data_IF_241952177511
#
_entry.id   IF_241952177511
#
_cell.length_a   1.000
_cell.length_b   1.000
_cell.length_c   1.000
_cell.angle_alpha   90.00
_cell.angle_beta   90.00
_cell.angle_gamma   90.00
#
_symmetry.space_group_name_H-M   'P 1'
#
loop_
_entity.id
_entity.type
_entity.pdbx_description
1 polymer ?
#
# COMPACT_ATOMS: atom_id res chain seq x y z
N UNK A 1 -14.20 -10.32 0.50
CA UNK A 1 -12.93 -10.57 -0.46
C UNK A 1 -12.44 -11.22 0.07
N UNK A 2 -12.59 -12.13 -0.62
CA UNK A 2 -12.39 -13.94 -0.12
C UNK A 2 -10.47 -14.12 0.08
N UNK A 3 -10.29 -14.64 0.74
CA UNK A 3 -8.96 -14.92 1.04
C UNK A 3 -8.38 -16.59 0.01
N UNK A 4 -7.48 -16.87 0.02
CA UNK A 4 -7.40 -17.85 -0.58
C UNK A 4 -8.23 -18.92 -0.04
N UNK A 5 -9.39 -19.05 -0.70
CA UNK A 5 -10.21 -20.01 -0.11
C UNK A 5 -10.04 -21.56 -0.94
N UNK A 6 -8.75 -21.60 -1.69
CA UNK A 6 -7.86 -22.87 -2.10
C UNK A 6 -7.59 -24.22 -0.95
N UNK A 7 -8.67 -25.02 -0.74
CA UNK A 7 -8.52 -25.79 -0.16
C UNK A 7 -7.07 -26.60 -0.17
N UNK A 8 -6.32 -26.79 0.63
CA UNK A 8 -4.97 -28.03 0.64
C UNK A 8 -5.22 -29.19 -0.02
N UNK A 9 -4.94 -29.30 -1.35
CA UNK A 9 -4.78 -30.84 -1.57
C UNK A 9 -4.09 -31.27 -1.25
N UNK A 10 -4.53 -33.10 -1.10
CA UNK A 10 -3.78 -34.26 -0.86
C UNK A 10 -2.08 -33.96 -1.63
N UNK A 11 -2.25 -33.34 -2.66
CA UNK A 11 -0.93 -33.56 -3.52
C UNK A 11 -0.41 -32.26 -3.31
N UNK A 12 -0.80 -31.27 -2.63
CA UNK A 12 -0.02 -30.38 -2.20
C UNK A 12 1.34 -30.32 -0.99
N UNK A 13 0.02 -31.22 0.05
CA UNK A 13 0.58 -31.60 1.14
C UNK A 13 1.73 -32.77 0.86
N UNK A 14 1.49 -33.86 0.01
CA UNK A 14 2.75 -34.92 0.12
C UNK A 14 3.62 -34.22 -1.18
N UNK A 15 3.23 -32.85 -1.57
CA UNK A 15 4.67 -32.83 -2.39
C UNK A 15 5.83 -31.58 -1.52
N UNK A 16 5.01 -31.37 -0.25
CA UNK A 16 5.32 -30.45 0.29
C UNK A 16 6.25 -31.40 1.92
N UNK A 17 5.66 -32.54 2.18
CA UNK A 17 5.95 -33.44 3.65
C UNK A 17 7.48 -33.94 2.76
N UNK A 18 7.47 -34.38 0.79
CA UNK A 18 8.57 -34.86 1.00
C UNK A 18 8.91 -36.36 0.55
N UNK A 19 9.57 -37.23 -0.13
CA UNK A 19 9.48 -38.25 -0.49
C UNK A 19 10.10 -39.15 0.88
N UNK A 20 9.76 -38.75 1.94
CA UNK A 20 10.32 -39.62 3.19
C UNK A 20 9.59 -40.68 3.77
N UNK A 21 10.06 -41.85 4.12
CA UNK A 21 9.07 -43.18 4.71
C UNK A 21 8.87 -42.86 5.73
N UNK A 22 9.29 -41.53 6.41
CA UNK A 22 8.46 -41.49 8.16
C UNK A 22 7.91 -39.98 7.91
N UNK A 23 6.85 -39.87 8.30
CA UNK A 23 5.80 -38.51 8.68
C UNK A 23 5.77 -38.40 10.03
N UNK A 24 6.51 -37.72 10.77
CA UNK A 24 5.95 -36.47 12.00
C UNK A 24 5.96 -35.40 12.13
N UNK A 25 4.96 -35.34 13.33
CA UNK A 25 4.80 -33.56 13.31
C UNK A 25 5.34 -32.60 13.08
N UNK A 26 7.25 -33.08 13.11
CA UNK A 26 7.78 -31.73 12.29
C UNK A 26 7.99 -31.80 10.90
N UNK A 27 7.85 -32.61 10.16
CA UNK A 27 7.61 -32.91 8.71
C UNK A 27 6.03 -32.03 8.16
N UNK A 28 4.94 -32.20 9.36
CA UNK A 28 3.65 -31.30 9.07
C UNK A 28 3.67 -29.95 8.99
N UNK A 29 4.69 -29.54 10.35
CA UNK A 29 4.73 -28.24 10.11
C UNK A 29 5.63 -27.62 9.42
N UNK A 30 6.54 -28.43 8.61
CA UNK A 30 7.67 -28.04 7.33
C UNK A 30 6.60 -27.53 6.74
N UNK A 31 5.81 -28.87 6.12
CA UNK A 31 4.88 -28.59 5.09
C UNK A 31 3.76 -27.55 4.93
N UNK A 32 3.06 -27.37 6.28
CA UNK A 32 2.45 -26.53 6.68
C UNK A 32 3.26 -24.80 5.94
N UNK A 33 4.34 -24.72 6.09
CA UNK A 33 5.51 -23.58 6.04
C UNK A 33 5.69 -23.32 4.64
N UNK A 34 5.77 -24.49 3.76
CA UNK A 34 5.83 -24.27 2.27
C UNK A 34 4.57 -24.38 2.04
N UNK A 35 3.87 -24.68 2.16
CA UNK A 35 2.02 -24.37 1.30
C UNK A 35 2.01 -23.33 1.32
N UNK A 36 2.06 -22.39 2.72
CA UNK A 36 1.48 -20.79 3.28
C UNK A 36 2.61 -20.27 3.05
N UNK A 37 3.50 -20.35 2.56
CA UNK A 37 4.55 -19.66 1.59
C UNK A 37 4.27 -19.30 0.11
N UNK A 38 4.20 -20.37 -0.34
CA UNK A 38 3.71 -20.42 -1.69
C UNK A 38 2.64 -19.97 -2.08
N UNK A 39 1.19 -20.33 -1.09
CA UNK A 39 0.21 -19.48 -1.67
C UNK A 39 -0.12 -18.21 -1.26
N UNK A 40 0.63 -17.77 -0.04
CA UNK A 40 0.96 -16.31 0.11
C UNK A 40 1.52 -15.48 -0.81
N UNK A 41 2.78 -16.03 -0.86
CA UNK A 41 3.33 -15.24 -2.22
C UNK A 41 2.38 -15.03 -3.41
N UNK A 42 2.15 -15.90 -4.04
CA UNK A 42 1.10 -15.81 -4.88
C UNK A 42 -0.36 -15.02 -5.21
N UNK A 43 -0.80 -15.01 -3.36
CA UNK A 43 -2.15 -14.27 -3.53
C UNK A 43 -1.58 -12.84 -3.31
N UNK A 44 -0.54 -12.43 -2.83
CA UNK A 44 -0.04 -11.21 -2.39
C UNK A 44 0.72 -10.61 -4.01
N UNK A 45 1.23 -11.50 -4.99
CA UNK A 45 1.98 -11.00 -5.99
C UNK A 45 0.26 -10.14 -6.89
N UNK A 46 -0.48 -11.47 -6.84
CA UNK A 46 -1.53 -11.42 -7.71
C UNK A 46 -2.09 -9.73 -7.79
N UNK A 47 -2.31 -9.99 -6.16
CA UNK A 47 -3.39 -8.74 -5.41
C UNK A 47 -2.33 -7.30 -5.57
N UNK A 48 -0.97 -7.57 -5.86
CA UNK A 48 -0.40 -6.48 -5.82
C UNK A 48 -0.22 -5.55 -7.51
N UNK A 49 -0.43 -7.33 -8.43
CA UNK A 49 -0.05 -6.95 -10.15
C UNK A 49 -1.59 -6.18 -9.92
N UNK A 50 -2.44 -6.32 -9.28
CA UNK A 50 -4.07 -5.70 -9.91
C UNK A 50 -3.95 -4.56 -8.98
N UNK A 51 -3.26 -3.95 -8.14
CA UNK A 51 -3.23 -2.62 -7.66
C UNK A 51 -2.52 -1.83 -8.27
N UNK A 52 -1.09 -2.60 -8.89
CA UNK A 52 -0.25 -1.52 -9.87
C UNK A 52 -1.14 -1.28 -11.25
N UNK A 53 -1.91 -2.08 -11.73
CA UNK A 53 -2.79 -1.54 -12.82
C UNK A 53 -3.54 -0.61 -12.46
N UNK A 54 -4.29 -0.55 -11.85
CA UNK A 54 -5.29 0.72 -10.95
C UNK A 54 -4.43 1.74 -10.83
N UNK A 55 -3.41 1.81 -10.17
CA UNK A 55 -2.68 3.15 -10.08
C UNK A 55 -2.40 3.52 -11.19
N UNK A 56 -1.48 2.89 -11.82
CA UNK A 56 -0.95 3.72 -13.01
C UNK A 56 -2.54 3.65 -14.13
N UNK A 57 -3.13 3.27 -13.86
CA UNK A 57 -4.66 4.00 -15.04
C UNK A 57 -4.98 5.22 -14.02
N UNK A 58 -4.90 5.50 -12.75
CA UNK A 58 -5.10 6.99 -12.11
C UNK A 58 -4.60 7.83 -12.33
N UNK A 59 -2.85 7.10 -12.69
CA UNK A 59 -1.71 8.73 -12.72
C UNK A 59 -1.66 8.58 -13.84
N UNK A 60 -1.53 7.56 -14.92
CA UNK A 60 -1.56 8.27 -16.25
C UNK A 60 -3.04 8.95 -16.83
N UNK A 61 -3.94 9.01 -16.33
CA UNK A 61 -4.87 9.93 -16.34
C UNK A 61 -4.90 11.34 -16.04
N UNK A 62 -3.87 11.38 -14.55
CA UNK A 62 -3.64 12.51 -14.03
C UNK A 62 -3.50 13.57 -14.46
N UNK A 63 -2.83 13.58 -16.13
CA UNK A 63 -2.44 14.76 -17.05
C UNK A 63 -3.62 15.48 -17.38
N UNK A 64 -4.90 14.54 -17.73
CA UNK A 64 -5.93 15.49 -18.53
C UNK A 64 -6.56 16.84 -17.92
N UNK A 65 -7.23 16.54 -16.31
CA UNK A 65 -7.53 17.75 -15.85
C UNK A 65 -6.16 18.90 -15.98
N UNK A 66 -4.97 18.45 -15.51
CA UNK A 66 -3.99 19.37 -15.56
C UNK A 66 -4.20 20.14 -16.83
N UNK A 67 -4.06 19.30 -18.09
CA UNK A 67 -4.37 19.49 -19.27
C UNK A 67 -5.12 20.69 -19.97
N UNK A 68 -6.54 20.47 -19.65
CA UNK A 68 -7.83 21.33 -19.11
C UNK A 68 -7.88 22.60 -18.21
N UNK A 69 -7.31 22.18 -16.99
CA UNK A 69 -6.87 23.31 -16.58
C UNK A 69 -5.73 24.45 -17.00
N UNK A 70 -4.93 24.15 -17.75
CA UNK A 70 -3.65 24.72 -18.13
C UNK A 70 -4.23 25.30 -19.65
N UNK A 71 -4.87 25.10 -20.25
CA UNK A 71 -5.72 25.72 -21.55
C UNK A 71 -7.26 26.56 -20.70
N UNK A 72 -7.76 26.10 -20.06
CA UNK A 72 -9.00 27.30 -19.50
C UNK A 72 -7.94 29.00 -18.56
N UNK A 73 -6.72 28.49 -18.32
CA UNK A 73 -5.89 29.52 -17.22
C UNK A 73 -5.48 30.74 -18.77
N UNK A 74 -5.07 29.76 -19.75
CA UNK A 74 -4.80 30.90 -21.21
C UNK A 74 -6.19 31.61 -21.70
N UNK A 75 -7.10 30.56 -21.67
CA UNK A 75 -8.33 31.45 -22.77
C UNK A 75 -8.71 32.34 -21.74
N UNK A 76 -8.74 32.28 -20.70
CA UNK A 76 -8.91 32.87 -19.50
C UNK A 76 -8.19 34.31 -19.08
N UNK A 77 -6.91 34.21 -19.23
CA UNK A 77 -6.09 35.15 -19.76
C UNK A 77 -6.39 35.97 -21.05
N UNK A 78 -5.84 35.50 -22.27
CA UNK A 78 -6.68 35.75 -23.41
C UNK A 78 -8.07 36.99 -23.18
N UNK A 79 -9.43 36.82 -22.94
CA UNK A 79 -10.31 37.06 -22.50
C UNK A 79 -10.41 38.53 -21.52
N UNK A 80 -9.40 38.20 -20.48
CA UNK A 80 -8.75 39.90 -20.15
C UNK A 80 -8.14 40.63 -20.55
N UNK A 81 -7.33 40.02 -21.22
CA UNK A 81 -6.69 40.87 -22.25
C UNK A 81 -7.42 41.70 -23.42
N UNK A 82 -8.32 41.38 -24.19
CA UNK A 82 -9.14 41.55 -24.75
C UNK A 82 -10.08 42.90 -24.30
N UNK A 83 -10.88 42.20 -23.23
CA UNK A 83 -11.05 43.22 -22.10
C UNK A 83 -10.61 44.38 -22.04
N UNK A 84 -9.65 44.98 -21.83
CA UNK A 84 -8.38 45.28 -21.38
C UNK A 84 -7.93 46.63 -22.31
N UNK A 85 -7.69 45.41 -23.69
CA UNK A 85 -7.48 45.91 -25.25
C UNK A 85 -8.80 47.09 -25.95
N UNK A 86 -9.80 46.60 -25.19
CA UNK A 86 -10.97 47.49 -25.90
C UNK A 86 -11.17 48.74 -24.99
N UNK A 87 -10.98 48.29 -23.29
CA UNK A 87 -10.77 49.68 -22.73
C UNK A 87 -9.85 50.72 -22.85
N UNK A 88 -8.55 49.99 -23.43
CA UNK A 88 -7.37 51.33 -24.15
C UNK A 88 -7.63 51.88 -25.32
N UNK A 89 -9.20 51.12 -26.05
CA UNK A 89 -9.15 52.36 -27.54
C UNK A 89 -8.14 51.56 -28.59
N UNK A 90 -7.41 50.47 -28.27
CA UNK A 90 -6.84 49.50 -29.43
C UNK A 90 -6.79 49.02 -30.31
N UNK A 91 -7.37 49.64 -31.55
CA UNK A 91 -8.11 48.59 -32.49
C UNK A 91 -7.41 47.60 -33.12
N UNK A 92 -6.60 46.62 -32.97
CA UNK A 92 -5.60 45.57 -33.39
C UNK A 92 -6.25 43.99 -33.04
N UNK A 93 -7.64 44.30 -32.67
CA UNK A 93 -7.89 43.24 -33.28
C UNK A 93 -7.78 41.64 -33.66
N UNK A 94 -6.84 41.92 -34.88
CA UNK A 94 -6.17 40.90 -35.83
C UNK A 94 -4.68 40.12 -35.53
N UNK A 95 -4.41 40.70 -34.47
CA UNK A 95 -3.02 40.11 -33.61
C UNK A 95 -3.09 39.29 -32.72
N UNK A 96 -4.27 39.32 -32.07
CA UNK A 96 -4.82 38.41 -30.74
C UNK A 96 -5.34 37.02 -31.44
N UNK A 97 -5.82 36.83 -32.52
CA UNK A 97 -6.29 35.82 -32.91
C UNK A 97 -5.27 34.46 -33.85
N UNK A 98 -3.72 35.10 -33.92
CA UNK A 98 -2.70 34.64 -34.24
C UNK A 98 -1.66 34.56 -33.04
N UNK A 99 -2.17 35.25 -32.00
CA UNK A 99 -1.02 34.97 -30.67
C UNK A 99 -2.11 33.54 -30.21
N UNK A 100 -3.11 33.46 -30.20
CA UNK A 100 -3.88 32.78 -29.60
C UNK A 100 -4.05 31.24 -30.39
N UNK A 101 -3.88 31.60 -31.44
CA UNK A 101 -3.30 30.40 -32.10
C UNK A 101 -2.18 29.60 -32.21
N UNK A 102 -0.85 30.32 -32.00
CA UNK A 102 0.60 30.18 -31.72
C UNK A 102 0.64 29.74 -30.59
N UNK A 103 0.14 30.25 -29.71
CA UNK A 103 -0.06 29.84 -27.77
C UNK A 103 -0.61 28.68 -28.14
N UNK A 104 -1.98 27.68 -28.35
CA UNK A 104 -2.21 26.46 -28.46
C UNK A 104 -1.53 25.59 -29.27
N UNK A 105 -1.05 26.05 -30.49
CA UNK A 105 0.04 24.70 -31.11
C UNK A 105 0.93 24.83 -30.15
N UNK A 106 1.79 25.65 -29.40
CA UNK A 106 2.92 25.25 -28.57
C UNK A 106 2.51 25.12 -27.39
N UNK A 107 1.59 25.05 -26.41
CA UNK A 107 0.84 24.33 -25.62
C UNK A 107 1.06 22.45 -26.16
N UNK A 108 0.11 22.23 -27.15
CA UNK A 108 0.30 20.64 -27.85
C UNK A 108 1.96 20.51 -28.33
N UNK A 109 2.39 21.16 -28.77
CA UNK A 109 3.90 20.55 -29.02
C UNK A 109 4.81 20.31 -27.60
N UNK A 110 4.28 21.02 -26.35
CA UNK A 110 4.57 20.58 -25.26
C UNK A 110 4.59 19.74 -24.68
N UNK A 111 2.86 19.88 -24.49
CA UNK A 111 2.26 18.67 -23.95
C UNK A 111 2.50 17.12 -24.61
N UNK A 112 3.12 17.16 -25.64
CA UNK A 112 3.45 16.14 -26.98
C UNK A 112 4.80 15.22 -26.29
N UNK A 113 5.27 16.57 -25.29
CA UNK A 113 7.18 15.96 -25.43
C UNK A 113 6.63 15.66 -23.52
N UNK A 114 5.92 16.51 -23.10
CA UNK A 114 6.01 16.08 -21.45
C UNK A 114 5.33 14.79 -20.81
N UNK A 115 4.13 14.59 -21.84
CA UNK A 115 3.24 13.65 -21.17
C UNK A 115 4.17 12.24 -21.22
N UNK A 116 5.19 11.77 -22.81
CA UNK A 116 5.59 10.74 -22.53
C UNK A 116 6.93 10.61 -21.09
N UNK A 117 7.32 11.94 -20.96
CA UNK A 117 7.95 11.76 -19.83
C UNK A 117 7.67 11.65 -18.83
N UNK A 118 6.51 11.93 -18.57
CA UNK A 118 5.84 11.91 -16.90
C UNK A 118 5.00 10.43 -17.02
N UNK A 119 4.65 10.06 -18.15
CA UNK A 119 4.42 8.51 -18.60
C UNK A 119 5.22 7.66 -17.78
N UNK A 120 6.50 7.57 -18.19
CA UNK A 120 7.88 6.86 -18.04
C UNK A 120 8.26 7.40 -16.44
N UNK A 121 7.97 8.56 -16.24
CA UNK A 121 8.06 8.60 -14.58
C UNK A 121 7.73 8.00 -13.57
N UNK A 122 6.35 7.75 -14.02
CA UNK A 122 4.69 7.06 -13.19
C UNK A 122 5.49 5.25 -13.20
N UNK A 123 5.59 5.11 -14.37
CA UNK A 123 6.16 3.53 -14.37
C UNK A 123 7.69 3.15 -13.20
N UNK A 124 8.38 4.12 -14.09
CA UNK A 124 9.51 4.03 -12.87
C UNK A 124 9.75 3.97 -11.25
N UNK A 125 8.41 5.03 -11.07
CA UNK A 125 7.75 5.10 -9.46
C UNK A 125 7.63 3.99 -8.92
N UNK A 126 6.55 3.29 -9.80
CA UNK A 126 5.44 2.65 -9.77
C UNK A 126 6.44 1.52 -9.65
N UNK A 127 7.26 1.04 -10.40
CA UNK A 127 8.15 -0.06 -10.65
C UNK A 127 8.71 -0.29 -8.96
N UNK A 128 9.50 0.71 -9.10
CA UNK A 128 10.71 0.96 -7.71
C UNK A 128 9.47 0.38 -6.58
N UNK A 129 8.26 1.35 -6.54
CA UNK A 129 7.69 0.90 -5.15
C UNK A 129 6.80 -0.36 -4.92
N UNK A 130 6.51 -1.23 -6.24
CA UNK A 130 6.36 -2.89 -6.37
C UNK A 130 7.58 -3.73 -5.87
N UNK A 131 8.75 -3.47 -5.98
CA UNK A 131 10.13 -3.81 -6.47
C UNK A 131 10.04 -4.09 -4.56
N UNK A 132 9.94 -2.78 -4.08
CA UNK A 132 9.92 -2.60 -2.43
C UNK A 132 8.95 -3.45 -1.45
N UNK A 133 7.75 -3.19 -1.74
CA UNK A 133 6.46 -3.98 -1.93
C UNK A 133 6.62 -5.51 -2.06
N UNK A 134 7.30 -6.11 -2.91
CA UNK A 134 7.76 -7.77 -3.22
C UNK A 134 8.84 -7.86 -1.97
N UNK A 135 9.94 -7.15 -1.45
CA UNK A 135 10.87 -7.36 -0.35
C UNK A 135 10.24 -7.67 0.84
N UNK A 136 9.38 -6.88 0.97
CA UNK A 136 8.71 -6.72 2.02
C UNK A 136 7.68 -8.40 2.35
N UNK A 137 7.13 -8.76 1.31
CA UNK A 137 6.45 -9.66 0.81
C UNK A 137 7.40 -11.34 1.34
N UNK A 138 8.43 -11.19 0.64
CA UNK A 138 9.66 -11.76 0.66
C UNK A 138 9.83 -11.86 2.44
N UNK A 139 10.34 -10.80 2.88
CA UNK A 139 10.31 -10.41 4.18
C UNK A 139 9.94 -11.01 4.89
N UNK A 140 7.96 -11.07 5.16
CA UNK A 140 7.12 -11.53 6.07
C UNK A 140 7.03 -13.18 5.96
N UNK A 141 7.28 -13.73 4.89
CA UNK A 141 7.18 -15.05 4.33
C UNK A 141 8.32 -15.66 4.88
N UNK A 142 9.61 -15.26 5.14
CA UNK A 142 10.70 -15.82 5.63
C UNK A 142 10.97 -16.46 6.79
N UNK A 143 10.20 -15.56 7.58
CA UNK A 143 10.43 -16.07 8.90
C UNK A 143 8.90 -15.99 9.56
N UNK A 144 8.22 -17.28 9.79
CA UNK A 144 6.83 -17.57 10.26
C UNK A 144 7.18 -17.76 12.31
N UNK A 145 7.25 -16.37 12.85
CA UNK A 145 7.12 -16.49 14.10
C UNK A 145 5.95 -16.47 15.20
N UNK A 146 5.64 -17.21 15.54
CA UNK A 146 4.45 -17.76 16.23
C UNK A 146 4.73 -16.64 17.60
N UNK A 147 3.99 -15.62 17.72
CA UNK A 147 3.76 -15.12 19.25
C UNK A 147 2.55 -15.84 19.94
N UNK A 148 3.46 -16.50 21.08
CA UNK A 148 2.36 -17.26 21.89
C UNK A 148 1.53 -16.13 22.90
N UNK A 149 1.88 -14.82 22.86
CA UNK A 149 0.91 -14.56 24.09
C UNK A 149 -0.01 -13.64 24.12
N UNK A 150 -0.71 -12.85 22.78
CA UNK A 150 -1.26 -12.12 22.71
C UNK A 150 -3.27 -12.41 21.62
N UNK A 151 -2.89 -13.82 20.69
CA UNK A 151 -4.21 -13.59 19.92
C UNK A 151 -4.22 -15.27 19.19
N UNK A 152 -3.11 -15.98 19.57
CA UNK A 152 -3.12 -17.06 18.69
C UNK A 152 -3.22 -18.28 19.67
N UNK A 153 -3.41 -18.29 20.97
CA UNK A 153 -3.58 -19.26 21.91
C UNK A 153 -5.05 -19.96 21.55
N UNK A 154 -5.78 -19.23 21.44
CA UNK A 154 -7.56 -19.59 21.36
C UNK A 154 -7.10 -20.07 20.14
N UNK A 155 -6.91 -19.44 19.08
CA UNK A 155 -6.71 -19.89 17.66
C UNK A 155 -6.19 -21.13 17.64
N UNK A 156 -5.24 -21.20 17.81
CA UNK A 156 -4.45 -22.83 18.36
C UNK A 156 -4.96 -23.65 18.38
N UNK A 157 -5.08 -23.65 19.99
CA UNK A 157 -6.20 -24.66 20.85
C UNK A 157 -7.41 -24.86 19.51
N UNK A 158 -8.24 -23.65 18.65
CA UNK A 158 -9.15 -24.11 17.44
C UNK A 158 -8.53 -24.63 16.27
N UNK A 159 -7.49 -24.54 16.20
CA UNK A 159 -7.12 -25.28 15.18
C UNK A 159 -6.25 -26.61 15.23
N UNK A 160 -5.81 -26.68 16.63
CA UNK A 160 -5.45 -27.98 16.59
C UNK A 160 -5.98 -28.76 17.79
N UNK A 161 -6.57 -28.65 18.99
CA UNK A 161 -7.72 -29.43 19.51
C UNK A 161 -8.80 -29.54 19.78
N UNK A 162 -9.54 -28.37 18.96
CA UNK A 162 -11.18 -28.63 18.73
C UNK A 162 -11.42 -29.51 17.57
N UNK A 163 -10.68 -29.94 16.82
CA UNK A 163 -10.97 -30.85 15.30
C UNK A 163 -10.77 -32.01 15.82
N UNK A 164 -9.79 -32.58 16.98
CA UNK A 164 -9.53 -33.75 17.43
C UNK A 164 -10.71 -33.77 18.45
N UNK A 165 -10.92 -33.11 19.42
CA UNK A 165 -11.96 -33.16 20.17
C UNK A 165 -13.68 -33.26 19.80
N UNK A 166 -13.57 -32.76 18.73
CA UNK A 166 -15.14 -32.99 17.67
C UNK A 166 -15.26 -34.45 17.04
N UNK A 167 -13.96 -34.95 16.70
CA UNK A 167 -14.09 -36.33 16.48
C UNK A 167 -13.89 -36.98 17.48
N UNK A 168 -13.53 -37.04 18.44
CA UNK A 168 -13.53 -37.75 19.78
C UNK A 168 -14.84 -37.82 20.48
N UNK A 169 -15.48 -36.79 19.86
CA UNK A 169 -17.01 -36.77 20.20
C UNK A 169 -18.03 -37.72 19.07
N UNK A 170 -17.44 -37.84 18.13
CA UNK A 170 -17.90 -38.47 17.09
C UNK A 170 -17.79 -40.05 17.32
N UNK A 171 -16.66 -40.33 17.71
CA UNK A 171 -16.34 -42.26 18.07
C UNK A 171 -16.76 -42.20 19.15
N UNK A 172 -16.70 -40.98 19.95
CA UNK A 172 -17.78 -41.39 22.02
C UNK A 172 -18.84 -41.79 21.38
N UNK A 173 -19.69 -40.84 20.72
CA UNK A 173 -21.10 -41.24 20.02
C UNK A 173 -21.34 -42.07 19.23
N UNK A 174 -20.28 -42.48 18.45
CA UNK A 174 -20.61 -44.13 17.87
C UNK A 174 -20.11 -45.39 18.74
N UNK A 175 -19.41 -45.47 19.81
CA UNK A 175 -19.35 -46.40 20.84
C UNK A 175 -20.60 -46.43 21.53
N UNK A 176 -21.74 -45.29 22.11
CA UNK A 176 -22.86 -45.35 22.53
C UNK A 176 -23.83 -45.60 21.82
N UNK A 177 -24.13 -45.40 20.79
CA UNK A 177 -24.60 -45.82 19.60
C UNK A 177 -24.44 -47.40 19.16
N UNK A 178 -23.65 -48.12 19.59
CA UNK A 178 -23.11 -49.49 19.37
C UNK A 178 -23.30 -50.02 20.74
N UNK A 179 -23.16 -49.95 21.47
CA UNK A 179 -23.03 -50.25 23.20
C UNK A 179 -24.49 -50.36 23.69
N UNK A 180 -25.05 -51.76 23.84
CA UNK A 180 -26.35 -51.86 24.91
C UNK A 180 -26.42 -51.24 26.00
N UNK A 181 -27.75 -50.12 26.37
CA UNK A 181 -28.14 -49.98 28.02
C UNK A 181 -27.13 -50.78 29.19
N UNK A 182 -26.16 -50.10 29.96
CA UNK A 182 -26.21 -49.86 30.93
C UNK A 182 -26.35 -48.83 31.86
N UNK A 183 -27.73 -48.86 32.52
CA UNK A 183 -27.95 -47.94 33.34
C UNK A 183 -27.14 -47.32 34.67
N UNK A 184 -27.50 -46.34 34.72
CA UNK A 184 -26.68 -45.66 36.68
C UNK A 184 -26.09 -44.14 35.88
N UNK A 185 -26.52 -43.41 36.51
CA UNK A 185 -26.15 -42.10 37.40
C UNK A 185 -25.36 -40.97 37.03
N UNK A 186 -25.84 -39.56 37.24
CA UNK A 186 -25.41 -38.47 37.38
C UNK A 186 -24.73 -37.49 36.77
N UNK A 187 -25.48 -36.57 36.48
CA UNK A 187 -25.29 -34.88 35.93
C UNK A 187 -24.08 -34.39 36.94
N UNK A 188 -23.25 -34.70 36.18
CA UNK A 188 -21.56 -33.74 36.18
C UNK A 188 -21.80 -33.26 34.56
N UNK A 189 -21.52 -32.08 35.00
CA UNK A 189 -20.87 -31.30 33.71
C UNK A 189 -19.12 -31.48 33.25
N UNK A 190 -18.95 -32.59 32.66
CA UNK A 190 -17.74 -33.12 32.63
C UNK A 190 -17.40 -32.33 30.89
N UNK A 191 -16.52 -32.21 31.53
CA UNK A 191 -14.87 -31.47 30.40
C UNK A 191 -15.69 -32.63 29.61
N UNK A 192 -15.05 -32.48 28.13
CA UNK A 192 -15.46 -33.27 27.00
C UNK A 192 -14.07 -34.47 27.05
N UNK A 193 -13.22 -34.65 27.96
CA UNK A 193 -11.86 -35.79 27.69
C UNK A 193 -12.06 -36.21 29.31
N UNK A 194 -12.09 -37.18 28.68
CA UNK A 194 -11.70 -38.21 30.70
C UNK A 194 -10.69 -37.75 30.89
N UNK A 195 -9.29 -37.62 30.39
CA UNK A 195 -8.05 -36.79 30.54
C UNK A 195 -7.22 -36.31 29.05
N UNK A 196 -6.38 -35.18 29.43
CA UNK A 196 -5.58 -34.67 28.42
C UNK A 196 -4.83 -35.35 27.93
N UNK A 197 -4.18 -36.55 28.47
CA UNK A 197 -3.57 -37.48 28.03
C UNK A 197 -4.08 -38.18 26.88
N UNK A 198 -5.68 -38.05 27.34
CA UNK A 198 -6.35 -38.80 25.71
C UNK A 198 -6.19 -37.99 24.36
N UNK A 199 -6.72 -37.14 24.34
CA UNK A 199 -6.53 -35.82 23.59
C UNK A 199 -4.92 -35.84 23.20
N UNK A 200 -3.91 -35.59 23.63
CA UNK A 200 -2.21 -36.16 23.33
C UNK A 200 -2.33 -37.34 23.00
N UNK A 201 -2.38 -38.26 23.40
CA UNK A 201 -2.31 -39.75 22.63
C UNK A 201 -3.15 -39.97 20.80
N UNK A 202 -4.51 -39.08 20.74
CA UNK A 202 -5.18 -39.43 19.23
C UNK A 202 -4.47 -38.31 18.74
N UNK A 203 -4.14 -37.23 19.32
CA UNK A 203 -3.07 -35.77 18.52
C UNK A 203 -2.01 -36.74 18.00
N UNK A 204 -1.46 -37.60 18.90
CA UNK A 204 0.07 -38.11 18.33
C UNK A 204 -0.46 -39.12 17.45
N UNK A 205 -1.77 -39.58 17.55
CA UNK A 205 -1.90 -40.64 16.38
C UNK A 205 -1.89 -40.07 15.00
N UNK A 206 -2.54 -38.58 15.06
CA UNK A 206 -2.90 -37.99 14.01
C UNK A 206 -1.57 -37.69 13.49
N UNK A 207 -0.70 -37.19 14.44
CA UNK A 207 0.44 -36.34 13.65
C UNK A 207 1.43 -37.44 13.16
N UNK A 208 1.86 -38.83 13.65
CA UNK A 208 3.00 -39.80 13.62
C UNK A 208 2.06 -40.85 12.97
N UNK A 209 0.77 -40.35 12.24
CA UNK A 209 0.28 -41.44 11.13
C UNK A 209 0.72 -41.66 9.94
N UNK A 210 1.50 -42.35 8.91
CA UNK A 210 2.02 -42.19 8.38
C UNK A 210 1.28 -42.29 6.46
N UNK A 211 -0.10 -41.73 6.71
CA UNK A 211 -0.76 -41.60 5.52
C UNK A 211 -2.02 -40.82 5.91
N UNK A 212 -1.38 -39.62 4.89
CA UNK A 212 -2.53 -38.15 5.20
C UNK A 212 -3.68 -39.03 5.17
N UNK A 213 -4.22 -38.54 6.26
CA UNK A 213 -6.01 -38.54 6.64
C UNK A 213 -6.75 -37.28 6.40
N UNK A 214 -7.66 -37.65 6.46
CA UNK A 214 -8.79 -36.43 5.48
C UNK A 214 -8.18 -35.46 6.78
N UNK A 215 -8.74 -35.60 8.14
CA UNK A 215 -8.20 -35.14 9.24
C UNK A 215 -7.37 -34.14 9.35
N UNK A 216 -6.10 -34.26 8.77
CA UNK A 216 -5.02 -34.23 8.98
C UNK A 216 -4.62 -32.91 7.59
N UNK A 217 -5.64 -33.30 6.51
CA UNK A 217 -6.04 -32.04 5.40
C UNK A 217 -6.56 -30.94 6.27
N UNK A 218 -7.94 -31.47 6.65
CA UNK A 218 -8.76 -30.45 7.13
C UNK A 218 -7.88 -29.41 8.11
N UNK A 219 -6.91 -30.41 9.21
CA UNK A 219 -6.15 -29.23 10.23
C UNK A 219 -4.91 -28.54 9.21
N UNK A 220 -4.34 -29.06 9.09
CA UNK A 220 -3.52 -28.37 7.88
C UNK A 220 -4.09 -26.87 7.18
N UNK A 221 -5.43 -27.60 6.28
CA UNK A 221 -6.10 -26.06 5.34
C UNK A 221 -6.43 -24.93 6.91
N UNK A 222 -6.89 -25.72 7.67
CA UNK A 222 -7.57 -24.38 8.70
C UNK A 222 -5.99 -23.63 9.08
N UNK A 223 -5.11 -24.22 9.53
CA UNK A 223 -3.89 -23.51 9.86
C UNK A 223 -3.54 -22.69 8.92
N UNK A 224 -3.42 -23.21 7.37
CA UNK A 224 -2.83 -22.26 6.48
C UNK A 224 -3.59 -20.79 6.26
N UNK A 225 -5.10 -21.02 6.43
CA UNK A 225 -5.92 -20.40 6.28
C UNK A 225 -5.75 -19.07 7.45
N UNK A 226 -5.35 -19.56 8.48
CA UNK A 226 -5.46 -18.84 9.56
C UNK A 226 -3.82 -17.86 9.34
N UNK A 227 -2.81 -18.20 9.07
CA UNK A 227 -1.45 -18.08 8.97
C UNK A 227 -1.48 -16.75 7.68
N UNK A 228 -2.02 -17.03 7.20
CA UNK A 228 -2.79 -16.45 5.72
C UNK A 228 -3.56 -14.91 5.61
N UNK A 229 -4.26 -15.45 6.75
CA UNK A 229 -5.14 -14.01 7.19
C UNK A 229 -4.44 -13.22 8.21
N UNK A 230 -3.91 -13.34 9.16
CA UNK A 230 -2.67 -12.90 9.59
C UNK A 230 -1.93 -11.53 8.89
N UNK A 231 -1.05 -12.74 7.81
CA UNK A 231 -0.56 -12.18 7.17
C UNK A 231 -0.91 -11.34 6.57
N UNK A 232 -2.18 -11.53 5.85
CA UNK A 232 -2.71 -10.24 5.06
C UNK A 232 -3.24 -9.02 5.60
N UNK A 233 -3.46 -8.96 7.12
CA UNK A 233 -3.29 -7.93 7.73
C UNK A 233 -2.25 -6.82 7.96
N UNK A 234 -1.08 -8.04 8.14
CA UNK A 234 0.38 -7.17 8.12
C UNK A 234 0.69 -6.70 7.13
N UNK A 235 0.54 -7.27 5.89
CA UNK A 235 0.58 -7.18 4.64
C UNK A 235 -0.54 -5.32 3.87
N UNK A 236 -1.20 -5.51 4.46
CA UNK A 236 -2.09 -4.10 4.55
C UNK A 236 -1.88 -3.02 5.24
N UNK A 237 -1.09 -2.94 6.57
CA UNK A 237 -0.50 -2.33 7.25
C UNK A 237 0.99 -1.72 6.41
N UNK A 238 1.27 -2.16 6.14
CA UNK A 238 2.79 -2.57 5.48
C UNK A 238 2.61 -1.58 3.88
N UNK A 239 1.89 -2.00 3.69
CA UNK A 239 1.60 -1.83 1.82
C UNK A 239 1.12 -0.37 1.79
N UNK A 240 -0.03 -0.13 2.63
CA UNK A 240 -0.25 1.79 3.07
C UNK A 240 1.05 2.98 3.04
N UNK A 241 1.72 2.39 3.77
CA UNK A 241 2.50 3.41 4.41
C UNK A 241 3.77 3.70 3.08
N UNK A 242 4.18 2.35 2.28
CA UNK A 242 4.49 2.12 1.49
C UNK A 242 4.53 2.93 0.38
N UNK A 243 3.14 2.76 -0.54
CA UNK A 243 2.51 3.48 -1.33
C UNK A 243 2.18 4.92 -0.92
N UNK A 244 2.10 5.31 -0.40
CA UNK A 244 2.86 7.04 0.76
C UNK A 244 3.70 7.29 0.35
N UNK A 245 4.95 6.69 0.94
CA UNK A 245 6.16 7.06 0.64
C UNK A 245 7.20 6.69 -0.58
N UNK A 246 6.78 5.84 -0.75
CA UNK A 246 7.54 5.05 -1.77
C UNK A 246 6.98 5.43 -3.69
N UNK A 247 5.70 5.37 -3.35
CA UNK A 247 4.91 5.83 -4.52
C UNK A 247 4.33 7.21 -4.85
N UNK A 248 3.58 7.93 -3.81
CA UNK A 248 3.17 9.20 -3.49
C UNK A 248 4.05 10.44 -3.21
N UNK A 249 5.03 10.18 -2.51
CA UNK A 249 5.81 11.46 -2.21
C UNK A 249 6.76 11.68 -3.29
N UNK A 250 7.08 10.40 -4.15
CA UNK A 250 8.35 11.02 -5.64
C UNK A 250 7.26 12.05 -6.50
N UNK A 251 6.22 12.16 -6.52
CA UNK A 251 5.27 12.85 -7.39
C UNK A 251 5.44 14.38 -6.60
N UNK A 252 5.53 14.67 -5.68
CA UNK A 252 5.47 15.86 -4.84
C UNK A 252 6.96 16.65 -4.82
N UNK A 253 8.44 15.06 -4.63
CA UNK A 253 9.45 16.16 -4.74
C UNK A 253 10.73 15.76 -5.62
N UNK A 254 10.27 14.53 -6.11
CA UNK A 254 11.57 14.52 -7.59
C UNK A 254 10.86 14.69 -8.80
N UNK A 255 9.15 14.54 -9.16
CA UNK A 255 8.69 14.76 -10.34
C UNK A 255 9.07 16.52 -11.10
N UNK A 256 9.03 17.26 -9.87
CA UNK A 256 9.43 18.69 -10.38
C UNK A 256 11.02 18.54 -11.19
N UNK A 257 11.82 18.09 -10.34
CA UNK A 257 12.68 18.51 -10.62
C UNK A 257 13.65 17.31 -11.74
N UNK A 258 12.73 16.34 -11.75
CA UNK A 258 12.63 15.05 -13.03
C UNK A 258 12.26 16.13 -14.16
N UNK A 259 11.04 16.48 -14.38
CA UNK A 259 10.71 16.71 -15.48
C UNK A 259 11.66 18.10 -16.18
N UNK A 260 12.06 19.03 -14.91
CA UNK A 260 12.90 20.49 -15.45
C UNK A 260 14.13 19.91 -15.99
N UNK A 261 15.20 18.83 -15.43
CA UNK A 261 16.08 18.03 -16.10
C UNK A 261 15.88 18.16 -16.99
N UNK A 262 14.79 16.55 -17.69
CA UNK A 262 14.53 16.12 -18.66
C UNK A 262 14.31 17.13 -20.04
N UNK A 263 13.47 17.85 -19.61
CA UNK A 263 12.39 18.85 -20.57
C UNK A 263 14.41 20.19 -20.81
N UNK A 264 15.08 20.14 -20.05
CA UNK A 264 16.34 20.93 -20.27
C UNK A 264 17.21 19.93 -20.81
N UNK A 265 16.98 19.09 -21.07
CA UNK A 265 18.38 18.05 -21.82
C UNK A 265 17.85 18.09 -23.46
N UNK A 266 16.76 18.23 -23.02
CA UNK A 266 15.90 17.94 -24.79
C UNK A 266 15.87 19.17 -25.56
N UNK A 267 15.88 20.48 -24.19
CA UNK A 267 16.28 21.75 -25.49
C UNK A 267 17.68 21.93 -25.41
N UNK A 268 18.35 21.72 -25.44
CA UNK A 268 19.58 21.29 -24.94
C UNK A 268 20.51 20.46 -26.24
N UNK A 269 19.69 19.25 -26.82
CA UNK A 269 19.33 18.69 -28.08
C UNK A 269 18.51 19.23 -29.06
N UNK A 270 17.62 20.26 -29.27
CA UNK A 270 17.42 21.09 -30.29
C UNK A 270 15.59 20.57 -30.97
N UNK A 271 15.48 19.43 -29.82
CA UNK A 271 14.56 18.31 -30.16
C UNK A 271 13.08 19.12 -29.85
N UNK A 272 12.94 19.99 -29.59
CA UNK A 272 12.20 20.77 -28.42
C UNK A 272 11.06 21.63 -29.68
N UNK A 273 11.58 21.64 -31.25
CA UNK A 273 10.74 22.59 -31.51
C UNK A 273 10.37 24.24 -31.17
N UNK A 274 9.90 24.28 -30.03
CA UNK A 274 9.53 25.49 -29.17
C UNK A 274 9.90 26.87 -29.91
N UNK A 275 8.95 27.55 -30.27
CA UNK A 275 9.25 29.27 -30.54
C UNK A 275 9.74 29.83 -29.22
N UNK A 276 11.54 30.09 -29.60
CA UNK A 276 11.55 31.09 -28.24
C UNK A 276 11.06 32.37 -27.43
N UNK A 277 10.74 32.38 -26.75
CA UNK A 277 9.68 33.74 -26.31
C UNK A 277 10.31 34.85 -26.72
N UNK A 278 9.48 35.76 -27.46
CA UNK A 278 9.81 37.23 -27.37
C UNK A 278 10.57 37.50 -26.31
N UNK A 279 11.66 38.82 -26.57
CA UNK A 279 12.67 39.52 -25.98
C UNK A 279 11.28 39.80 -24.94
N UNK A 280 10.04 40.29 -25.39
CA UNK A 280 9.40 41.25 -24.02
C UNK A 280 8.73 40.07 -23.53
N UNK A 281 8.70 38.63 -23.87
CA UNK A 281 8.22 38.14 -22.86
C UNK A 281 9.34 37.48 -22.08
N UNK A 282 10.46 37.19 -22.28
CA UNK A 282 11.65 36.88 -21.82
C UNK A 282 11.83 38.17 -20.83
N UNK A 283 11.61 39.94 -21.07
CA UNK A 283 12.02 40.48 -20.00
C UNK A 283 10.56 40.51 -18.97
N UNK A 284 9.54 40.10 -19.16
CA UNK A 284 8.32 40.10 -18.70
C UNK A 284 8.71 39.26 -17.51
N UNK A 285 9.03 37.71 -18.10
CA UNK A 285 9.20 36.99 -16.81
C UNK A 285 10.68 36.62 -16.22
N UNK A 286 11.33 37.58 -16.71
CA UNK A 286 12.49 38.01 -15.53
C UNK A 286 12.27 38.93 -14.60
N UNK A 287 11.33 40.22 -14.77
CA UNK A 287 10.61 40.71 -13.95
C UNK A 287 9.79 39.95 -12.83
N UNK A 288 8.85 39.39 -13.23
CA UNK A 288 8.16 38.13 -12.57
C UNK A 288 8.77 37.05 -11.81
N UNK A 289 9.65 36.64 -12.20
CA UNK A 289 10.82 36.07 -11.11
C UNK A 289 11.44 36.72 -10.04
N UNK A 290 12.19 37.75 -10.48
CA UNK A 290 12.41 39.23 -9.14
C UNK A 290 11.45 38.86 -8.57
N UNK A 291 10.37 39.47 -9.06
CA UNK A 291 9.73 39.82 -7.63
C UNK A 291 9.00 38.38 -7.03
N UNK A 292 8.91 37.30 -7.45
CA UNK A 292 8.46 36.14 -6.82
C UNK A 292 9.74 36.02 -5.80
N UNK A 293 10.79 36.29 -5.99
CA UNK A 293 12.03 36.17 -4.96
C UNK A 293 11.94 36.92 -4.19
N UNK A 294 11.46 38.52 -4.30
CA UNK A 294 11.63 39.70 -3.21
C UNK A 294 10.63 38.80 -2.17
N UNK A 295 9.19 38.64 -2.97
CA UNK A 295 8.15 38.19 -1.90
C UNK A 295 8.56 37.14 -1.40
N UNK A 296 8.81 36.65 -1.47
CA UNK A 296 9.58 34.71 -1.10
C UNK A 296 10.48 35.34 0.37
N UNK A 297 11.69 35.97 -0.02
CA UNK A 297 12.45 36.90 0.94
C UNK A 297 11.78 37.91 2.41
N UNK A 298 10.74 38.14 1.55
CA UNK A 298 9.83 38.91 3.12
C UNK A 298 8.88 38.05 3.21
N UNK A 299 8.52 37.40 2.59
CA UNK A 299 7.52 36.30 3.68
C UNK A 299 8.67 35.71 4.67
N UNK A 300 9.69 34.62 4.01
CA UNK A 300 10.69 34.57 5.26
C UNK A 300 11.07 35.43 6.46
N UNK A 301 11.34 36.71 6.24
CA UNK A 301 11.66 37.65 7.39
C UNK A 301 10.43 37.77 8.10
N UNK A 302 9.16 37.71 7.97
CA UNK A 302 7.73 37.80 8.27
C UNK A 302 7.60 36.47 9.19
N UNK A 303 8.29 35.18 8.66
CA UNK A 303 7.95 34.31 9.17
C UNK A 303 9.08 33.81 10.57
N UNK A 304 10.20 34.81 10.36
CA UNK A 304 11.14 35.19 11.45
C UNK A 304 10.38 35.64 12.51
N UNK A 305 10.11 36.69 11.60
CA UNK A 305 9.48 37.86 12.95
C UNK A 305 8.63 37.26 13.53
N UNK A 306 7.60 36.43 13.22
CA UNK A 306 6.50 35.98 13.89
C UNK A 306 6.66 34.77 15.22
N UNK A 307 8.36 34.07 14.60
CA UNK A 307 8.47 32.98 15.40
C UNK A 307 9.28 34.00 16.79
N UNK A 308 10.12 34.67 16.44
CA UNK A 308 10.59 35.97 17.35
C UNK A 308 9.61 36.49 18.32
N UNK A 309 8.63 36.60 17.93
CA UNK A 309 7.70 37.06 18.64
C UNK A 309 6.73 36.08 20.02
N UNK A 310 6.56 34.96 19.03
CA UNK A 310 6.27 33.28 20.17
C UNK A 310 7.09 33.38 20.88
N UNK A 311 8.37 33.19 20.49
CA UNK A 311 9.21 33.25 21.86
C UNK A 311 9.21 34.40 22.58
N UNK A 312 9.23 35.52 22.25
CA UNK A 312 9.05 36.49 23.52
C UNK A 312 7.85 36.54 24.27
N UNK A 313 6.59 35.66 23.71
CA UNK A 313 5.59 35.77 24.27
C UNK A 313 5.60 34.64 25.24
N UNK A 314 6.08 33.47 24.97
CA UNK A 314 6.26 32.35 25.85
C UNK A 314 7.21 32.87 27.29
N UNK A 315 8.45 33.66 26.80
CA UNK A 315 9.14 34.20 28.01
C UNK A 315 8.69 35.35 28.51
N UNK A 316 7.18 35.84 28.44
CA UNK A 316 6.37 36.79 29.01
C UNK A 316 5.76 36.04 30.15
N UNK A 317 4.62 35.58 29.88
CA UNK A 317 4.20 34.46 30.09
C UNK A 317 4.91 33.68 31.33
N UNK A 318 5.63 33.17 31.12
CA UNK A 318 6.51 32.29 32.23
C UNK A 318 6.75 32.91 32.98
N UNK A 319 7.55 34.62 32.95
CA UNK A 319 7.56 35.38 34.13
C UNK A 319 6.50 36.00 34.34
N UNK A 320 5.58 36.18 34.14
CA UNK A 320 4.38 36.76 34.50
C UNK A 320 3.74 35.60 35.64
N UNK A 321 3.61 34.14 35.19
CA UNK A 321 3.57 32.97 36.10
C UNK A 321 4.32 33.06 37.36
N UNK A 322 5.42 33.34 37.03
CA UNK A 322 6.36 33.32 38.79
C UNK A 322 5.85 34.47 39.36
N UNK A 323 5.32 35.45 39.30
CA UNK A 323 5.19 36.65 39.86
C UNK A 323 4.01 36.59 41.47
N UNK A 324 3.57 35.44 41.05
CA UNK A 324 2.41 35.35 41.94
C UNK A 324 2.72 34.31 42.90
N UNK A 325 3.03 34.52 44.36
CA UNK A 325 2.94 33.79 45.89
C UNK A 325 1.87 34.24 46.11
N UNK A 326 0.95 32.75 45.93
CA UNK A 326 -0.34 33.15 46.65
C UNK A 326 -0.29 32.79 48.28
N UNK A 327 -0.40 33.85 49.36
CA UNK A 327 -0.07 34.01 50.70
C UNK A 327 -0.75 32.95 51.54
#
# INVERSE_FOLDING_TARGET
IDGPTEEVSSEEILNAMGFDGYHDGVNYMRAVCVIVVEKAKGYFEKHLGRLRLRLLHVMRRLHAPVDEMLRSDVAGAGARGEQLAELLGRGDAQLGASAGASSGEQHARYMAIALPLYTRFVEEVMDSCLQKCMTDVEAITKYVVWDSHSATRESLYNVFVQPVAAQLQQRAEGRRAGGGRRRGDEAGKEMPFATYEELVASFTEVLTSRRVSEEMRMMMSQLVAEIISAWRQEFCRTISLKLNSFFLMPFCETLPLYMRRSLGRLEREEELGLIPPSEEEARRTSRLRAELNSLGAEREELHRIAARMRTSLKTQQMRVGRALPIP
#
